data_IF_430817390715
#
_entry.id   IF_430817390715
#
_cell.length_a   1.000
_cell.length_b   1.000
_cell.length_c   1.000
_cell.angle_alpha   90.00
_cell.angle_beta   90.00
_cell.angle_gamma   90.00
#
_symmetry.space_group_name_H-M   'P 1'
#
loop_
_entity.id
_entity.type
_entity.pdbx_description
1 polymer ?
#
# COMPACT_ATOMS: atom_id res chain seq x y z
N UNK A 1 -3.92 -21.19 6.26
CA UNK A 1 -3.90 -20.12 5.28
C UNK A 1 -2.96 -21.01 4.04
N UNK A 2 -3.79 -20.20 3.51
CA UNK A 2 -3.41 -21.18 1.61
C UNK A 2 -2.37 -21.30 1.11
N UNK A 3 -1.63 -22.19 1.20
CA UNK A 3 -0.17 -22.35 0.84
C UNK A 3 0.50 -22.24 -0.29
N UNK A 4 -0.48 -21.98 -0.92
CA UNK A 4 -0.10 -21.37 -2.65
C UNK A 4 -0.06 -20.03 -3.03
N UNK A 5 -0.46 -18.98 -1.45
CA UNK A 5 -0.34 -17.63 -1.48
C UNK A 5 0.57 -17.51 -1.41
N UNK A 6 1.99 -18.15 -0.26
CA UNK A 6 3.20 -17.92 0.01
C UNK A 6 4.18 -17.96 -1.46
N UNK A 7 3.70 -19.01 -2.48
CA UNK A 7 4.23 -18.97 -3.83
C UNK A 7 4.10 -17.84 -4.83
N UNK A 8 2.88 -17.08 -4.72
CA UNK A 8 2.61 -15.56 -5.57
C UNK A 8 3.83 -14.87 -5.09
N UNK A 9 4.89 -15.02 -4.02
CA UNK A 9 5.65 -13.83 -3.55
C UNK A 9 7.16 -14.13 -3.67
N UNK A 10 7.14 -15.54 -4.78
CA UNK A 10 8.45 -16.02 -4.62
C UNK A 10 8.76 -16.11 -6.07
N UNK A 11 7.53 -16.17 -6.89
CA UNK A 11 8.10 -16.67 -8.59
C UNK A 11 8.95 -15.16 -9.35
N UNK A 12 9.78 -15.50 -10.35
CA UNK A 12 10.69 -15.02 -11.23
C UNK A 12 9.47 -15.66 -12.52
N UNK A 13 10.48 -15.13 -13.39
CA UNK A 13 9.72 -15.07 -14.91
C UNK A 13 9.34 -16.65 -15.73
N UNK A 14 10.11 -17.49 -14.76
CA UNK A 14 10.19 -18.65 -15.32
C UNK A 14 9.61 -20.04 -14.79
N UNK A 15 8.39 -19.98 -14.12
CA UNK A 15 7.40 -20.95 -13.51
C UNK A 15 7.76 -22.27 -13.09
N UNK A 16 7.83 -22.47 -11.85
CA UNK A 16 8.15 -23.48 -10.82
C UNK A 16 7.59 -23.58 -9.52
N UNK A 17 6.21 -24.47 -9.46
CA UNK A 17 5.72 -24.20 -7.62
C UNK A 17 5.42 -26.26 -7.34
N UNK A 18 5.08 -25.67 -6.39
CA UNK A 18 4.97 -26.82 -5.35
C UNK A 18 4.19 -26.96 -3.67
N UNK A 19 2.76 -27.68 -3.78
CA UNK A 19 2.10 -27.49 -3.10
C UNK A 19 2.09 -27.46 -1.32
N UNK A 20 1.26 -27.69 -0.95
CA UNK A 20 0.70 -28.64 0.36
C UNK A 20 0.21 -27.43 1.70
N UNK A 21 -0.69 -27.62 2.29
CA UNK A 21 -1.55 -26.84 3.09
C UNK A 21 -2.30 -27.20 4.21
N UNK A 22 -2.78 -26.61 5.30
CA UNK A 22 -3.86 -26.52 6.36
C UNK A 22 -4.15 -25.28 7.19
N UNK A 23 -5.73 -25.41 7.76
CA UNK A 23 -6.67 -24.58 7.88
C UNK A 23 -6.84 -24.33 9.35
N UNK A 24 -7.25 -23.31 9.71
CA UNK A 24 -7.93 -22.42 10.58
C UNK A 24 -9.13 -21.75 10.90
N UNK A 25 -10.28 -22.04 11.31
CA UNK A 25 -11.41 -20.92 11.33
C UNK A 25 -11.58 -19.68 12.25
N UNK A 26 -12.34 -18.77 11.75
CA UNK A 26 -12.92 -17.56 12.58
C UNK A 26 -13.77 -17.72 13.34
N UNK A 27 -14.12 -16.63 14.16
CA UNK A 27 -15.75 -16.76 14.42
C UNK A 27 -15.63 -15.09 14.79
N UNK A 28 -17.00 -14.93 14.65
CA UNK A 28 -17.31 -13.00 14.54
C UNK A 28 -18.32 -12.79 15.84
N UNK A 29 -18.49 -11.17 16.23
CA UNK A 29 -19.23 -11.08 17.14
C UNK A 29 -19.94 -9.82 16.68
N UNK A 30 -21.37 -9.93 17.21
CA UNK A 30 -22.12 -8.85 16.64
C UNK A 30 -22.15 -7.41 17.48
N UNK A 31 -22.67 -6.38 17.00
CA UNK A 31 -22.65 -5.58 17.71
C UNK A 31 -23.76 -4.09 18.19
N UNK A 32 -23.74 -4.03 19.60
CA UNK A 32 -25.31 -3.56 20.04
C UNK A 32 -24.75 -2.06 19.61
N UNK A 33 -26.32 -1.16 19.69
CA UNK A 33 -25.97 0.20 19.45
C UNK A 33 -25.80 1.12 20.90
N UNK A 34 -25.21 2.10 20.96
CA UNK A 34 -25.49 3.03 22.37
C UNK A 34 -25.04 4.10 21.81
N UNK A 35 -25.08 5.06 22.80
CA UNK A 35 -25.24 7.09 22.55
C UNK A 35 -23.94 7.83 22.29
N UNK A 36 -24.39 9.05 21.97
CA UNK A 36 -22.69 9.76 21.87
C UNK A 36 -22.69 10.65 23.39
N UNK A 37 -21.80 9.75 23.99
CA UNK A 37 -20.78 10.66 25.09
C UNK A 37 -19.57 11.31 24.33
N UNK A 38 -19.35 12.29 24.79
CA UNK A 38 -18.01 13.04 24.54
C UNK A 38 -17.24 11.95 24.76
N UNK A 39 -16.30 11.69 23.34
CA UNK A 39 -15.30 10.57 23.59
C UNK A 39 -14.03 10.96 24.57
N UNK A 40 -14.31 10.13 25.42
CA UNK A 40 -13.12 10.11 26.49
C UNK A 40 -11.57 9.79 25.72
N UNK A 41 -11.65 9.05 24.76
CA UNK A 41 -10.48 8.24 24.26
C UNK A 41 -10.25 8.53 22.46
N UNK A 42 -8.85 8.26 22.18
CA UNK A 42 -8.48 8.37 20.74
C UNK A 42 -8.47 7.49 19.83
N UNK A 43 -9.04 6.29 20.38
CA UNK A 43 -9.65 5.00 19.37
C UNK A 43 -10.45 4.94 19.63
N UNK A 44 -11.83 4.53 18.84
CA UNK A 44 -12.89 3.06 19.60
C UNK A 44 -12.74 2.59 18.45
N UNK A 45 -12.53 1.39 18.55
CA UNK A 45 -12.39 0.03 17.70
C UNK A 45 -13.73 -0.66 17.35
N UNK A 46 -14.91 -0.39 18.20
CA UNK A 46 -16.10 -0.29 18.25
C UNK A 46 -16.95 0.99 17.12
N UNK A 47 -16.01 1.92 16.78
CA UNK A 47 -17.23 3.10 15.78
C UNK A 47 -17.05 2.40 14.78
N UNK A 48 -17.78 3.79 13.94
CA UNK A 48 -17.52 3.85 12.19
C UNK A 48 -15.94 3.93 12.15
N UNK A 49 -15.13 3.06 11.56
CA UNK A 49 -13.93 3.69 10.72
C UNK A 49 -13.99 4.98 9.97
N UNK A 50 -14.48 5.33 9.91
CA UNK A 50 -14.85 6.94 8.80
C UNK A 50 -15.12 7.98 9.91
N UNK A 51 -15.51 7.88 11.35
CA UNK A 51 -15.52 8.51 11.89
C UNK A 51 -14.01 9.18 13.19
N UNK A 52 -13.45 10.26 11.89
CA UNK A 52 -12.31 10.40 12.89
C UNK A 52 -12.09 11.28 13.66
N UNK A 53 -13.45 11.43 14.62
CA UNK A 53 -13.28 12.43 16.09
C UNK A 53 -13.04 11.23 17.12
N UNK A 54 -13.85 9.91 16.91
CA UNK A 54 -12.99 8.87 17.79
C UNK A 54 -12.07 8.15 17.01
N UNK A 55 -11.66 7.78 15.94
CA UNK A 55 -10.45 6.70 15.39
C UNK A 55 -9.28 7.92 15.38
N UNK A 56 -8.97 9.53 15.18
CA UNK A 56 -8.26 10.07 15.71
C UNK A 56 -7.05 9.81 14.01
N UNK A 57 -6.41 10.99 13.84
CA UNK A 57 -5.23 10.75 13.18
C UNK A 57 -4.17 11.48 13.26
N UNK A 58 -3.03 10.92 13.64
CA UNK A 58 -1.56 11.37 13.15
C UNK A 58 -0.39 11.68 12.10
N UNK A 59 0.37 12.37 12.22
CA UNK A 59 0.88 12.73 11.38
C UNK A 59 2.41 11.93 12.03
N UNK A 60 3.30 10.92 10.90
CA UNK A 60 4.36 10.37 11.32
C UNK A 60 5.38 11.08 10.22
N UNK A 61 6.43 11.67 11.32
CA UNK A 61 7.43 12.06 10.16
C UNK A 61 8.97 11.36 10.85
N UNK A 62 10.08 11.80 9.85
CA UNK A 62 11.19 11.42 10.58
C UNK A 62 12.00 12.02 11.45
N UNK A 63 12.66 11.84 12.65
CA UNK A 63 12.77 12.79 13.63
C UNK A 63 13.91 14.16 12.63
N UNK A 64 14.27 14.93 13.42
CA UNK A 64 15.24 15.80 13.52
C UNK A 64 14.56 17.02 11.62
N UNK A 65 15.42 17.65 11.30
CA UNK A 65 15.02 19.06 10.41
C UNK A 65 14.70 18.88 8.98
N UNK A 66 14.21 17.55 8.93
CA UNK A 66 14.10 17.09 8.14
C UNK A 66 12.42 16.64 7.86
N UNK A 67 12.31 16.12 8.62
CA UNK A 67 10.71 15.43 9.51
C UNK A 67 10.08 17.17 9.34
N UNK A 68 11.10 18.22 10.26
CA UNK A 68 9.88 19.55 10.95
C UNK A 68 9.63 20.04 9.40
N UNK A 69 10.45 19.46 7.83
CA UNK A 69 10.22 20.10 6.69
C UNK A 69 9.40 19.36 6.37
N UNK A 70 8.90 18.06 6.63
CA UNK A 70 7.90 17.51 5.78
C UNK A 70 6.73 17.75 6.34
N UNK A 71 6.54 17.70 7.40
CA UNK A 71 5.54 18.57 8.60
C UNK A 71 4.55 19.89 8.41
N UNK A 72 5.82 20.50 7.82
CA UNK A 72 5.80 22.11 7.18
C UNK A 72 4.87 21.97 5.53
N UNK A 73 5.51 20.80 4.91
CA UNK A 73 4.37 20.21 3.28
C UNK A 73 3.06 20.02 3.38
N UNK A 74 2.60 19.29 4.85
CA UNK A 74 1.62 18.85 5.29
C UNK A 74 0.64 19.21 6.13
N UNK A 75 1.18 20.73 6.09
CA UNK A 75 0.74 21.71 7.24
C UNK A 75 -1.35 22.08 7.11
N UNK A 76 -1.63 22.07 5.54
CA UNK A 76 -2.73 22.31 4.94
C UNK A 76 -3.16 20.89 5.33
N UNK A 77 -3.43 20.24 5.09
CA UNK A 77 -3.80 18.80 5.45
C UNK A 77 -4.04 18.53 7.25
N UNK A 78 -2.93 19.20 7.61
CA UNK A 78 -2.82 18.86 9.14
C UNK A 78 -4.11 19.63 9.84
N UNK A 79 -3.86 21.08 9.28
CA UNK A 79 -4.90 21.71 9.69
C UNK A 79 -7.01 21.55 9.56
N UNK A 80 -6.55 20.97 8.27
CA UNK A 80 -8.18 20.39 7.92
C UNK A 80 -8.20 18.85 8.97
N UNK A 81 -7.30 17.92 8.85
CA UNK A 81 -7.36 16.83 9.68
C UNK A 81 -7.82 17.49 11.14
N UNK A 82 -7.10 18.41 11.81
CA UNK A 82 -7.52 18.74 12.79
C UNK A 82 -8.98 19.35 13.14
N UNK A 83 -9.83 19.80 11.94
CA UNK A 83 -10.87 20.61 12.22
C UNK A 83 -12.01 19.42 11.76
N UNK A 84 -11.74 17.90 10.98
CA UNK A 84 -12.35 17.08 10.87
C UNK A 84 -12.11 16.01 11.96
N UNK A 85 -11.38 16.12 13.10
CA UNK A 85 -11.09 15.30 13.99
C UNK A 85 -11.73 16.40 15.21
N UNK A 86 -11.95 17.43 15.54
CA UNK A 86 -12.37 18.07 16.42
C UNK A 86 -11.28 18.47 17.99
N UNK A 87 -9.93 18.07 17.38
CA UNK A 87 -9.16 17.94 18.12
C UNK A 87 -7.53 18.20 17.56
N UNK A 88 -6.45 19.22 18.03
CA UNK A 88 -4.95 18.79 17.23
C UNK A 88 -4.73 17.66 17.00
N UNK A 89 -4.11 17.74 16.16
CA UNK A 89 -3.18 16.39 14.90
C UNK A 89 -1.59 16.27 16.07
N UNK A 90 -1.58 15.11 16.21
CA UNK A 90 -0.29 14.96 16.84
C UNK A 90 0.72 14.63 15.41
N UNK A 91 1.95 14.59 16.01
CA UNK A 91 3.22 14.68 15.34
C UNK A 91 3.91 13.46 16.02
N UNK A 92 4.26 11.93 15.52
CA UNK A 92 4.74 11.76 16.22
C UNK A 92 6.21 11.42 15.10
N UNK A 93 7.63 11.90 16.15
CA UNK A 93 8.43 11.79 15.59
C UNK A 93 9.39 10.59 15.68
N UNK A 94 9.32 9.86 14.68
CA UNK A 94 10.59 8.49 14.67
C UNK A 94 12.11 8.36 14.66
N UNK A 95 12.56 7.85 15.62
CA UNK A 95 14.25 7.95 15.31
C UNK A 95 14.72 6.69 14.52
N UNK A 96 15.15 7.40 13.15
CA UNK A 96 15.32 6.19 11.79
C UNK A 96 16.86 5.63 12.84
N UNK A 97 17.98 5.95 13.45
CA UNK A 97 18.79 5.65 14.28
C UNK A 97 18.10 3.91 14.91
N UNK A 98 17.21 4.48 15.64
CA UNK A 98 16.89 3.10 16.54
C UNK A 98 15.60 1.94 16.17
N UNK A 99 15.06 2.75 14.91
CA UNK A 99 13.75 1.84 14.12
C UNK A 99 13.98 1.19 13.23
N UNK A 100 15.43 1.48 12.57
CA UNK A 100 15.57 0.88 11.64
C UNK A 100 15.84 -0.43 11.09
N UNK A 101 15.51 -1.10 11.87
CA UNK A 101 15.32 -2.81 12.23
C UNK A 101 14.05 -3.12 12.33
N UNK A 102 13.56 -4.36 12.56
CA UNK A 102 12.32 -4.69 13.16
C UNK A 102 12.72 -4.89 14.88
N UNK A 103 13.63 -5.52 15.11
CA UNK A 103 14.00 -5.20 16.96
C UNK A 103 13.82 -4.11 17.40
N UNK A 104 14.50 -3.11 16.36
CA UNK A 104 14.50 -1.44 17.18
C UNK A 104 13.10 -1.12 16.83
N UNK A 105 12.41 -1.46 15.98
CA UNK A 105 10.77 -0.73 15.81
C UNK A 105 10.04 -1.51 16.81
N UNK A 106 9.94 -2.61 17.03
CA UNK A 106 9.10 -3.68 17.90
C UNK A 106 9.71 -3.02 19.32
N UNK A 107 10.88 -2.19 19.93
CA UNK A 107 11.60 -2.43 21.25
C UNK A 107 10.77 -0.47 21.39
N UNK A 108 11.06 0.15 19.96
CA UNK A 108 10.46 1.72 20.32
C UNK A 108 8.75 1.57 20.24
N UNK A 109 8.16 0.31 19.96
CA UNK A 109 6.49 0.71 19.80
C UNK A 109 6.17 0.47 21.29
N UNK A 110 6.94 -0.65 22.09
CA UNK A 110 6.68 -1.24 23.27
C UNK A 110 7.14 -0.37 24.44
N UNK A 111 8.21 0.79 24.00
CA UNK A 111 8.73 1.57 25.21
C UNK A 111 8.39 3.14 25.21
N UNK A 112 8.82 3.84 23.89
CA UNK A 112 8.84 4.93 23.75
C UNK A 112 7.26 5.63 22.86
N UNK A 113 6.41 4.64 22.36
CA UNK A 113 5.14 4.96 21.76
C UNK A 113 4.23 5.26 22.86
N UNK A 114 4.15 3.94 23.84
CA UNK A 114 2.72 4.21 24.72
C UNK A 114 3.20 5.20 25.45
N UNK A 115 4.48 6.01 26.07
CA UNK A 115 4.62 7.03 26.46
C UNK A 115 4.42 8.35 26.28
N UNK A 116 4.14 8.51 24.73
CA UNK A 116 3.78 9.46 24.31
C UNK A 116 2.19 10.36 24.76
N UNK A 117 1.41 8.80 25.04
CA UNK A 117 0.06 9.07 25.47
C UNK A 117 -0.13 8.18 26.44
N UNK A 118 0.75 8.72 27.70
CA UNK A 118 0.96 7.92 29.25
C UNK A 118 -0.05 6.68 29.44
N UNK A 119 1.00 5.96 28.28
CA UNK A 119 0.93 3.99 28.31
C UNK A 119 -0.79 4.04 28.38
N UNK A 120 -2.09 4.76 28.12
CA UNK A 120 -2.82 4.49 27.52
C UNK A 120 -3.18 3.97 26.21
N UNK A 121 -3.84 2.79 25.71
CA UNK A 121 -4.06 2.47 23.67
C UNK A 121 -4.80 3.11 23.51
N UNK A 122 -5.93 3.41 24.26
CA UNK A 122 -7.46 4.25 23.85
C UNK A 122 -6.89 5.67 23.40
N UNK A 123 -5.57 5.76 24.01
CA UNK A 123 -5.12 7.29 23.79
C UNK A 123 -4.68 7.46 22.33
N UNK A 124 -4.32 5.96 21.45
CA UNK A 124 -3.03 6.43 20.35
C UNK A 124 -4.14 6.48 18.84
N UNK A 125 -3.89 7.21 18.57
CA UNK A 125 -4.10 7.31 16.80
C UNK A 125 -4.53 6.23 16.23
N UNK A 126 -5.58 6.06 15.39
CA UNK A 126 -6.29 4.53 14.70
C UNK A 126 -5.46 5.00 13.38
N UNK A 127 -5.48 6.35 12.70
CA UNK A 127 -5.32 6.16 11.07
C UNK A 127 -3.78 7.31 11.06
N UNK A 128 -2.66 6.86 10.51
CA UNK A 128 -1.58 7.75 10.48
C UNK A 128 -1.15 7.65 9.34
N UNK A 129 -0.77 9.02 9.19
CA UNK A 129 0.11 9.57 7.89
C UNK A 129 1.73 9.29 7.99
N UNK A 130 2.19 8.58 7.51
CA UNK A 130 3.83 8.44 7.44
C UNK A 130 4.34 9.16 6.38
N UNK A 131 4.92 10.40 6.49
CA UNK A 131 5.89 11.14 5.67
C UNK A 131 7.77 10.97 5.17
N UNK A 132 7.89 10.74 4.32
CA UNK A 132 9.16 10.31 3.56
C UNK A 132 9.01 8.64 3.36
N UNK A 133 10.60 8.39 2.88
CA UNK A 133 10.77 6.96 2.35
C UNK A 133 11.01 6.01 3.15
N UNK A 134 11.14 5.06 2.89
CA UNK A 134 11.85 3.60 3.75
C UNK A 134 13.23 4.05 4.36
N UNK A 135 14.09 5.02 4.12
CA UNK A 135 15.36 5.20 5.05
C UNK A 135 15.10 5.79 5.93
N UNK A 136 14.05 7.10 5.71
CA UNK A 136 13.81 7.92 6.66
C UNK A 136 12.69 7.37 7.41
N UNK A 137 11.66 6.73 7.30
CA UNK A 137 11.13 5.65 7.75
C UNK A 137 10.66 4.72 7.53
N UNK A 138 11.41 3.73 8.31
CA UNK A 138 11.53 2.23 7.55
C UNK A 138 10.56 1.38 7.54
N UNK A 139 10.23 0.43 6.92
CA UNK A 139 9.37 -0.28 6.55
C UNK A 139 9.27 -1.06 8.03
N UNK A 140 10.08 -1.61 8.36
CA UNK A 140 9.88 -2.32 9.83
C UNK A 140 9.33 -1.46 10.86
N UNK A 141 9.28 0.10 10.99
CA UNK A 141 8.42 0.93 11.62
C UNK A 141 7.44 0.97 11.09
N UNK A 142 6.65 0.58 9.91
CA UNK A 142 5.42 1.00 8.79
C UNK A 142 5.23 -0.82 9.65
N UNK A 143 5.48 -1.50 9.34
CA UNK A 143 4.94 -2.86 9.87
C UNK A 143 4.41 -2.96 11.56
N UNK A 144 4.98 -2.28 12.14
CA UNK A 144 5.62 -2.46 13.59
C UNK A 144 3.66 -1.51 14.29
N UNK A 145 3.99 -0.26 13.38
CA UNK A 145 2.24 0.53 13.36
C UNK A 145 1.22 -0.29 12.85
N UNK A 146 1.16 -1.30 11.96
CA UNK A 146 0.14 -2.08 11.23
C UNK A 146 -0.56 -2.75 11.75
N UNK A 147 -0.11 -3.43 12.92
CA UNK A 147 -0.62 -4.16 14.21
C UNK A 147 -1.52 -3.48 15.15
N UNK A 148 -1.88 -2.44 15.09
CA UNK A 148 -2.83 -1.76 16.08
C UNK A 148 -3.47 -0.46 15.29
N UNK A 149 -2.80 0.37 14.33
CA UNK A 149 -3.13 1.33 13.46
C UNK A 149 -3.30 1.16 11.78
N UNK A 150 -3.88 2.07 11.39
CA UNK A 150 -3.83 1.86 10.24
C UNK A 150 -2.85 2.83 9.24
N UNK A 151 -1.62 2.30 9.00
CA UNK A 151 -0.28 3.36 8.51
C UNK A 151 -0.67 3.40 7.03
N UNK A 152 -0.95 4.63 6.05
CA UNK A 152 -0.83 5.09 5.00
C UNK A 152 0.83 5.90 4.90
N UNK A 153 1.22 5.66 3.76
CA UNK A 153 2.27 6.18 3.43
C UNK A 153 2.67 7.72 2.13
N UNK A 154 2.96 8.60 2.33
CA UNK A 154 3.63 9.49 1.42
C UNK A 154 5.10 9.87 0.98
N UNK A 155 5.75 8.95 -0.14
CA UNK A 155 7.08 9.31 -0.13
C UNK A 155 7.36 10.19 -1.40
N UNK A 156 7.41 11.03 -1.74
CA UNK A 156 7.54 12.08 -2.94
C UNK A 156 8.76 12.30 -3.02
N UNK A 157 9.21 12.59 -4.11
CA UNK A 157 11.34 12.94 -4.19
C UNK A 157 11.00 14.35 -4.26
N UNK A 158 9.85 15.54 -4.70
CA UNK A 158 10.04 16.97 -4.37
C UNK A 158 9.32 17.48 -3.54
N UNK A 159 9.37 18.16 -2.78
CA UNK A 159 8.45 18.80 -2.24
C UNK A 159 7.11 19.80 -3.01
N UNK A 160 7.14 20.27 -4.19
CA UNK A 160 5.89 20.61 -4.88
C UNK A 160 5.44 19.50 -5.00
N UNK A 161 5.81 18.15 -5.51
CA UNK A 161 4.52 16.87 -5.44
C UNK A 161 3.86 16.96 -3.95
N UNK A 162 4.18 17.17 -2.96
CA UNK A 162 3.38 16.89 -1.43
C UNK A 162 2.34 18.23 -1.19
N UNK A 163 2.82 18.93 -2.13
CA UNK A 163 1.50 20.37 -2.21
C UNK A 163 0.44 19.77 -3.54
N UNK A 164 0.79 18.70 -4.29
CA UNK A 164 0.23 19.15 -5.12
C UNK A 164 -1.08 17.56 -4.67
N UNK A 165 -0.31 16.71 -4.15
CA UNK A 165 -0.54 15.72 -3.63
C UNK A 165 -1.78 15.86 -2.50
N UNK A 166 -1.80 16.56 -1.58
CA UNK A 166 -2.32 17.17 -0.74
C UNK A 166 -3.33 18.15 -0.82
N UNK A 167 -3.73 18.71 -2.01
CA UNK A 167 -4.39 19.81 -2.85
C UNK A 167 -5.38 18.96 -3.23
N UNK A 168 -4.59 17.78 -4.77
CA UNK A 168 -5.60 16.55 -4.95
C UNK A 168 -6.51 15.92 -3.77
N UNK A 169 -6.04 15.08 -2.66
CA UNK A 169 -6.17 14.82 -1.70
C UNK A 169 -7.87 16.05 -0.95
N UNK A 170 -7.42 16.82 -0.60
CA UNK A 170 -8.55 17.33 -0.51
C UNK A 170 -9.66 18.12 -0.82
N UNK A 171 -9.28 18.68 -2.22
CA UNK A 171 -10.30 18.47 -3.56
C UNK A 171 -11.24 17.43 -3.60
N UNK A 172 -11.03 16.15 -4.13
CA UNK A 172 -11.61 15.10 -3.81
C UNK A 172 -12.16 15.17 -2.58
N UNK A 173 -11.73 15.55 -1.10
CA UNK A 173 -12.66 15.30 0.04
C UNK A 173 -13.94 16.15 -0.25
N UNK A 174 -13.90 17.51 -0.97
CA UNK A 174 -14.85 18.97 -0.75
C UNK A 174 -15.73 18.05 -1.72
N UNK A 175 -15.26 17.45 -3.06
CA UNK A 175 -16.44 16.76 -3.97
C UNK A 175 -15.97 15.37 -4.00
N UNK A 176 -16.69 14.50 -3.11
CA UNK A 176 -16.85 13.14 -3.36
C UNK A 176 -17.33 12.90 -4.95
N UNK A 177 -16.67 12.01 -5.49
CA UNK A 177 -17.88 11.49 -6.53
C UNK A 177 -18.74 10.32 -6.47
N UNK A 178 -20.10 10.50 -6.62
CA UNK A 178 -21.40 9.76 -6.28
C UNK A 178 -21.04 8.08 -7.06
N UNK A 179 -21.23 7.78 -5.74
CA UNK A 179 -21.54 6.14 -5.31
C UNK A 179 -21.47 5.32 -6.76
N UNK A 180 -22.94 5.72 -7.59
CA UNK A 180 -22.85 5.33 -8.28
C UNK A 180 -22.12 5.44 -9.83
N UNK A 181 -21.23 5.88 -9.78
CA UNK A 181 -20.47 5.99 -10.84
C UNK A 181 -18.63 5.22 -10.82
N UNK A 182 -18.72 4.93 -9.39
CA UNK A 182 -18.02 3.97 -9.07
C UNK A 182 -17.52 3.08 -9.50
N UNK A 183 -16.36 2.35 -10.12
CA UNK A 183 -16.07 1.42 -10.90
C UNK A 183 -14.65 0.60 -9.86
N UNK A 184 -14.91 -0.92 -10.39
CA UNK A 184 -14.25 -1.82 -10.08
C UNK A 184 -13.43 -2.68 -11.43
N UNK A 185 -12.05 -2.53 -11.42
CA UNK A 185 -11.25 -3.33 -12.36
C UNK A 185 -10.70 -4.37 -11.84
N UNK A 186 -10.42 -5.62 -12.16
CA UNK A 186 -9.37 -6.48 -11.79
C UNK A 186 -8.56 -6.92 -13.05
N UNK A 187 -7.22 -6.64 -13.24
CA UNK A 187 -6.81 -6.59 -14.26
C UNK A 187 -5.11 -7.86 -13.72
N UNK A 188 -5.37 -8.64 -14.67
CA UNK A 188 -3.91 -9.48 -14.95
C UNK A 188 -3.52 -9.13 -16.00
N UNK A 189 -1.94 -8.89 -16.18
CA UNK A 189 -0.99 -9.16 -16.96
C UNK A 189 -1.08 -11.07 -17.54
N UNK A 190 -1.24 -10.99 -18.52
CA UNK A 190 -1.33 -12.48 -19.04
C UNK A 190 0.21 -12.64 -19.41
N UNK A 191 1.33 -12.54 -19.45
CA UNK A 191 2.55 -12.47 -19.45
C UNK A 191 3.33 -14.00 -20.06
N UNK A 192 2.18 -15.21 -20.01
CA UNK A 192 2.65 -16.08 -20.16
C UNK A 192 3.31 -17.16 -18.90
N UNK A 193 3.81 -16.37 -17.95
CA UNK A 193 4.46 -16.95 -16.98
C UNK A 193 3.57 -17.70 -15.99
N UNK A 194 3.76 -18.56 -14.87
CA UNK A 194 3.02 -18.94 -13.97
C UNK A 194 2.35 -18.78 -12.94
N UNK A 195 3.19 -17.32 -12.59
CA UNK A 195 2.79 -16.88 -11.45
C UNK A 195 1.87 -15.73 -11.77
N UNK A 196 1.46 -15.28 -12.91
CA UNK A 196 0.50 -14.04 -13.27
C UNK A 196 -0.28 -15.21 -13.34
N UNK A 197 -0.46 -16.30 -14.20
CA UNK A 197 -1.78 -17.48 -14.32
C UNK A 197 -1.95 -17.97 -12.55
N UNK A 198 -1.31 -18.21 -11.98
CA UNK A 198 -1.80 -18.81 -10.28
C UNK A 198 -2.87 -17.66 -9.97
N UNK A 199 -1.77 -16.10 -10.04
CA UNK A 199 -2.43 -15.33 -9.40
C UNK A 199 -3.71 -15.09 -9.69
N UNK A 200 -3.98 -14.77 -11.18
CA UNK A 200 -5.21 -14.40 -12.01
C UNK A 200 -6.36 -15.94 -11.16
N UNK A 201 -5.79 -16.57 -11.45
CA UNK A 201 -6.66 -18.20 -10.69
C UNK A 201 -7.20 -17.99 -9.51
N UNK A 202 -6.72 -17.53 -8.70
CA UNK A 202 -6.54 -17.93 -7.14
C UNK A 202 -7.12 -16.67 -6.22
N UNK A 203 -6.15 -15.66 -6.98
CA UNK A 203 -6.28 -14.22 -6.08
C UNK A 203 -7.91 -13.16 -7.12
N UNK A 204 -7.63 -13.07 -8.55
CA UNK A 204 -8.03 -12.25 -9.34
C UNK A 204 -9.67 -12.90 -9.62
N UNK A 205 -9.59 -14.13 -9.83
CA UNK A 205 -10.71 -14.91 -10.08
C UNK A 205 -12.11 -14.83 -9.14
N UNK A 206 -11.13 -15.32 -7.94
CA UNK A 206 -11.97 -15.53 -6.74
C UNK A 206 -12.13 -14.60 -6.19
N UNK A 207 -11.60 -13.78 -6.26
CA UNK A 207 -11.99 -12.41 -6.03
C UNK A 207 -13.97 -11.80 -6.68
N UNK A 208 -13.21 -11.40 -8.03
CA UNK A 208 -14.92 -11.67 -8.91
C UNK A 208 -15.54 -12.27 -8.49
N UNK A 209 -15.54 -13.83 -8.37
CA UNK A 209 -16.44 -14.78 -7.60
C UNK A 209 -16.91 -14.08 -6.38
N UNK A 210 -16.01 -13.77 -5.44
CA UNK A 210 -16.64 -13.65 -4.13
C UNK A 210 -17.30 -12.41 -3.58
N UNK A 211 -17.31 -11.32 -4.89
CA UNK A 211 -17.90 -10.31 -5.59
C UNK A 211 -19.21 -10.17 -5.55
N UNK A 212 -19.60 -11.34 -6.97
CA UNK A 212 -20.55 -12.16 -6.83
C UNK A 212 -21.52 -12.47 -6.09
N UNK A 213 -20.66 -13.17 -5.31
CA UNK A 213 -22.06 -13.84 -4.66
C UNK A 213 -22.15 -13.01 -3.18
N UNK A 214 -21.49 -12.31 -2.77
CA UNK A 214 -21.60 -11.26 -1.78
C UNK A 214 -23.08 -10.45 -2.55
N UNK A 215 -22.46 -9.94 -3.80
CA UNK A 215 -24.21 -8.99 -4.39
C UNK A 215 -24.97 -9.89 -4.55
N UNK A 216 -25.35 -10.92 -4.77
CA UNK A 216 -26.07 -11.97 -4.70
C UNK A 216 -27.01 -11.98 -3.50
N UNK A 217 -26.08 -12.31 -2.20
CA UNK A 217 -26.70 -12.62 -0.73
C UNK A 217 -26.85 -11.54 -0.04
N UNK A 218 -26.38 -10.28 -0.38
CA UNK A 218 -26.32 -9.20 0.53
C UNK A 218 -26.45 -7.32 -0.79
N UNK A 219 -26.83 -7.60 -1.78
CA UNK A 219 -27.69 -6.38 -2.95
C UNK A 219 -27.53 -5.07 -2.02
N UNK A 220 -27.99 -5.07 -0.38
CA UNK A 220 -28.14 -3.65 -0.12
C UNK A 220 -26.74 -3.16 0.98
N UNK A 221 -26.16 -4.15 0.81
CA UNK A 221 -24.39 -3.67 1.78
C UNK A 221 -23.54 -4.01 1.10
N UNK A 222 -23.82 -4.31 -0.79
CA UNK A 222 -22.61 -4.27 -1.49
C UNK A 222 -23.31 -3.52 -2.83
N UNK A 223 -24.02 -2.48 -2.88
CA UNK A 223 -24.62 -1.58 -4.02
C UNK A 223 -23.63 -1.39 -4.91
N UNK A 224 -22.32 -1.64 -5.02
CA UNK A 224 -21.39 -1.12 -6.07
C UNK A 224 -21.71 -2.08 -7.34
N UNK A 225 -21.47 -2.37 -8.33
CA UNK A 225 -21.51 -2.40 -9.91
C UNK A 225 -20.09 -3.85 -9.58
N UNK A 226 -20.76 -5.34 -10.09
CA UNK A 226 -19.69 -6.14 -10.00
C UNK A 226 -18.21 -6.01 -10.95
N UNK A 227 -17.27 -6.32 -10.23
CA UNK A 227 -15.94 -6.11 -11.07
C UNK A 227 -15.75 -6.42 -12.61
N UNK A 228 -15.09 -5.75 -12.67
CA UNK A 228 -14.60 -5.90 -14.77
C UNK A 228 -13.30 -6.63 -14.45
N UNK A 229 -13.27 -8.35 -14.83
CA UNK A 229 -12.07 -8.87 -14.91
C UNK A 229 -11.33 -8.29 -16.38
N UNK A 230 -10.54 -7.91 -16.51
CA UNK A 230 -9.92 -7.26 -18.04
C UNK A 230 -8.22 -8.07 -17.70
N UNK A 231 -7.87 -7.57 -18.85
CA UNK A 231 -6.13 -8.12 -19.57
C UNK A 231 -6.22 -8.95 -20.71
N UNK A 232 -5.11 -8.07 -21.98
CA UNK A 232 -5.67 -9.12 -22.86
C UNK A 232 -4.62 -10.13 -22.80
N UNK A 233 -4.83 -11.41 -23.79
CA UNK A 233 -4.57 -12.24 -24.12
C UNK A 233 -2.98 -12.30 -24.78
N UNK A 234 -2.76 -11.23 -24.79
CA UNK A 234 -1.05 -10.32 -25.36
C UNK A 234 -1.48 -9.23 -24.73
N UNK A 235 -0.06 -9.25 -23.48
CA UNK A 235 0.01 -7.71 -23.02
C UNK A 235 0.00 -6.68 -23.66
N UNK A 236 -0.38 -5.81 -23.37
CA UNK A 236 0.03 -4.45 -23.71
C UNK A 236 -0.63 -3.28 -22.85
N UNK A 237 0.59 -2.54 -22.36
CA UNK A 237 0.50 -1.42 -21.52
C UNK A 237 -0.07 -0.48 -21.45
N UNK A 238 -0.74 -0.26 -22.60
CA UNK A 238 -1.63 0.57 -23.70
C UNK A 238 -2.92 0.34 -23.17
N UNK A 239 -3.42 -0.81 -23.14
CA UNK A 239 -4.63 -0.90 -22.87
C UNK A 239 -5.10 -0.85 -21.04
N UNK A 240 -4.00 -0.55 -20.09
CA UNK A 240 -4.67 -0.52 -18.96
C UNK A 240 -4.51 1.06 -18.69
N UNK A 241 -3.59 1.48 -19.21
CA UNK A 241 -3.56 3.20 -19.45
C UNK A 241 -4.82 3.22 -19.97
N UNK A 242 -5.44 3.24 -21.09
CA UNK A 242 -6.79 3.82 -21.93
C UNK A 242 -7.61 3.60 -20.93
N UNK A 243 -7.92 2.08 -19.95
CA UNK A 243 -9.03 1.72 -19.24
C UNK A 243 -9.00 2.49 -17.92
N UNK A 244 -7.46 3.27 -17.44
CA UNK A 244 -7.89 4.18 -16.14
C UNK A 244 -7.52 5.33 -16.68
N UNK A 245 -7.84 5.75 -17.63
CA UNK A 245 -8.18 7.40 -17.90
C UNK A 245 -9.72 7.52 -17.97
N UNK A 246 -10.44 6.72 -17.73
CA UNK A 246 -11.75 7.24 -17.43
C UNK A 246 -12.01 8.18 -16.26
N UNK A 247 -12.80 9.32 -15.92
CA UNK A 247 -13.09 10.03 -15.29
C UNK A 247 -13.73 9.90 -14.22
N UNK A 248 -14.26 8.26 -14.39
CA UNK A 248 -15.15 7.85 -12.79
C UNK A 248 -14.00 7.46 -12.03
N UNK A 249 -14.33 7.32 -10.57
CA UNK A 249 -13.41 7.06 -9.43
C UNK A 249 -13.55 5.41 -9.55
N UNK A 250 -12.68 5.12 -9.56
CA UNK A 250 -12.32 3.69 -9.86
C UNK A 250 -11.25 2.94 -9.28
N UNK A 251 -11.44 1.33 -8.46
CA UNK A 251 -10.66 1.16 -8.13
C UNK A 251 -10.10 -0.23 -8.56
N UNK A 252 -8.91 -0.01 -9.06
CA UNK A 252 -8.10 -1.06 -9.66
C UNK A 252 -7.27 -1.81 -8.89
N UNK A 253 -7.87 -3.15 -9.17
CA UNK A 253 -6.95 -4.32 -8.84
C UNK A 253 -6.08 -4.50 -9.37
N UNK A 254 -5.04 -4.54 -9.74
CA UNK A 254 -3.88 -5.40 -10.90
C UNK A 254 -3.12 -6.05 -10.01
N UNK A 255 -2.33 -7.25 -11.03
CA UNK A 255 -1.55 -8.23 -10.55
C UNK A 255 -0.80 -8.46 -12.13
N UNK A 256 0.96 -7.70 -11.68
CA UNK A 256 2.23 -8.45 -12.59
C UNK A 256 3.32 -8.80 -11.56
N UNK A 257 4.45 -9.29 -12.24
CA UNK A 257 6.02 -9.56 -11.39
C UNK A 257 6.08 -8.08 -10.87
N UNK A 258 6.30 -7.02 -11.52
CA UNK A 258 7.17 -6.10 -10.84
C UNK A 258 8.67 -6.11 -11.81
N UNK A 259 8.96 -4.85 -12.18
CA UNK A 259 10.15 -4.98 -12.93
C UNK A 259 11.73 -5.08 -12.00
N UNK A 260 12.39 -6.07 -12.10
CA UNK A 260 13.65 -6.28 -11.50
C UNK A 260 14.71 -6.45 -12.24
N UNK A 261 15.88 -6.06 -11.92
CA UNK A 261 16.98 -5.48 -12.75
C UNK A 261 17.08 -6.39 -13.41
N UNK A 262 17.78 -6.28 -14.75
CA UNK A 262 18.19 -6.76 -16.20
C UNK A 262 19.12 -7.96 -15.28
N UNK A 263 19.11 -9.32 -16.22
CA UNK A 263 19.85 -10.76 -16.07
C UNK A 263 21.28 -10.40 -16.14
N UNK A 264 22.16 -9.35 -17.27
CA UNK A 264 23.32 -9.17 -17.05
C UNK A 264 24.01 -8.11 -16.57
N UNK A 265 23.09 -6.47 -16.52
CA UNK A 265 23.69 -5.40 -16.31
C UNK A 265 22.56 -4.89 -14.82
N UNK A 266 23.44 -5.20 -14.11
CA UNK A 266 22.80 -5.33 -12.82
C UNK A 266 22.09 -3.49 -12.60
N UNK A 267 21.32 -3.00 -11.69
CA UNK A 267 21.36 -1.63 -11.68
C UNK A 267 21.95 -1.00 -10.96
N UNK A 268 22.02 0.32 -11.14
CA UNK A 268 22.81 1.81 -10.19
C UNK A 268 21.22 1.52 -9.68
N UNK A 269 21.30 2.60 -8.19
CA UNK A 269 20.76 2.45 -7.48
C UNK A 269 19.61 3.66 -7.67
N UNK A 270 19.97 4.48 -8.83
CA UNK A 270 19.15 5.32 -9.05
C UNK A 270 18.22 4.68 -10.14
N UNK A 271 18.66 3.72 -11.10
CA UNK A 271 17.53 2.95 -11.80
C UNK A 271 16.72 2.34 -11.13
N UNK A 272 17.05 1.54 -10.09
CA UNK A 272 16.67 1.14 -9.04
C UNK A 272 15.20 1.61 -8.41
N UNK A 273 15.74 2.60 -7.52
CA UNK A 273 14.57 4.07 -7.40
C UNK A 273 13.78 4.38 -7.88
N UNK A 274 13.97 4.41 -9.57
CA UNK A 274 12.61 4.74 -10.21
C UNK A 274 11.97 3.57 -10.99
N UNK A 275 12.45 2.36 -11.13
CA UNK A 275 12.38 1.19 -12.11
C UNK A 275 11.53 -0.16 -11.30
N UNK A 276 12.48 -0.24 -10.27
CA UNK A 276 12.07 -1.08 -9.46
C UNK A 276 10.44 -1.54 -8.83
N UNK A 277 10.16 -2.77 -9.57
CA UNK A 277 8.77 -3.11 -8.95
C UNK A 277 7.69 -1.98 -9.79
N UNK A 278 7.82 -1.74 -11.53
CA UNK A 278 7.48 -1.23 -12.12
C UNK A 278 6.00 -2.46 -12.70
N UNK A 279 5.08 -1.52 -13.20
CA UNK A 279 4.40 -3.30 -13.74
C UNK A 279 4.80 -3.42 -15.00
N UNK A 280 4.81 -4.82 -14.90
CA UNK A 280 6.00 -5.78 -16.21
C UNK A 280 4.87 -6.34 -17.12
N UNK A 281 4.67 -6.18 -18.30
CA UNK A 281 4.45 -6.62 -19.81
C UNK A 281 4.82 -7.69 -20.40
N UNK A 282 6.09 -8.50 -19.88
CA UNK A 282 6.55 -9.35 -20.41
C UNK A 282 7.28 -8.93 -21.31
N UNK A 283 7.46 -9.27 -22.78
CA UNK A 283 8.14 -8.43 -23.96
C UNK A 283 7.50 -7.39 -24.25
N UNK A 284 6.51 -6.87 -23.98
CA UNK A 284 5.97 -5.52 -24.24
C UNK A 284 6.60 -4.30 -23.80
N UNK A 285 7.34 -4.15 -22.54
CA UNK A 285 8.07 -3.96 -21.93
C UNK A 285 6.77 -3.58 -20.26
N UNK A 286 7.16 -1.96 -19.85
CA UNK A 286 6.97 -1.94 -18.47
C UNK A 286 6.23 -0.58 -18.73
N UNK A 287 4.89 -0.06 -17.86
CA UNK A 287 4.63 1.24 -17.77
C UNK A 287 5.70 1.63 -16.26
N UNK A 288 6.60 2.56 -16.86
CA UNK A 288 6.97 3.50 -16.40
C UNK A 288 6.79 4.53 -15.11
N UNK A 289 7.46 4.67 -13.95
CA UNK A 289 7.25 6.40 -13.51
C UNK A 289 6.76 7.30 -14.14
N UNK A 290 7.40 7.52 -15.40
CA UNK A 290 8.06 8.58 -15.95
C UNK A 290 6.00 8.66 -17.06
N UNK A 291 5.86 7.51 -17.85
CA UNK A 291 4.44 7.73 -18.17
C UNK A 291 3.52 7.74 -17.23
N UNK A 292 3.57 7.29 -16.14
CA UNK A 292 2.21 7.16 -15.19
C UNK A 292 1.93 8.51 -14.71
N UNK A 293 3.38 9.40 -14.70
CA UNK A 293 3.18 10.91 -14.12
C UNK A 293 3.20 11.85 -15.29
N UNK A 294 2.63 11.42 -16.51
CA UNK A 294 2.21 12.14 -17.77
C UNK A 294 0.92 11.83 -17.74
N UNK A 295 0.49 11.18 -17.88
CA UNK A 295 -1.07 9.68 -18.14
C UNK A 295 -1.94 10.55 -17.32
N UNK A 296 -3.39 10.55 -17.48
CA UNK A 296 -4.52 10.82 -16.62
C UNK A 296 -4.69 9.08 -16.10
N UNK A 297 -4.39 8.90 -15.00
CA UNK A 297 -4.60 7.65 -14.32
C UNK A 297 -5.21 7.57 -12.61
N UNK A 298 -6.72 6.48 -13.21
CA UNK A 298 -7.00 6.42 -12.05
C UNK A 298 -7.79 7.75 -10.88
N UNK A 299 -8.29 8.99 -11.91
CA UNK A 299 -8.33 10.34 -11.14
C UNK A 299 -9.29 9.67 -9.77
N UNK A 300 -8.84 10.38 -8.52
CA UNK A 300 -9.50 10.11 -7.66
C UNK A 300 -9.67 8.79 -6.94
N UNK A 301 -9.25 7.68 -7.90
CA UNK A 301 -9.54 6.52 -7.25
C UNK A 301 -8.32 6.06 -5.95
N UNK A 302 -8.44 4.22 -6.46
CA UNK A 302 -7.42 3.90 -5.63
C UNK A 302 -6.49 2.62 -6.51
N UNK A 303 -5.47 2.21 -5.52
CA UNK A 303 -4.83 0.86 -6.95
C UNK A 303 -4.52 0.37 -5.70
N UNK A 304 -4.60 -0.75 -5.71
CA UNK A 304 -4.34 -2.18 -5.41
C UNK A 304 -3.22 -2.84 -6.32
N UNK A 305 -1.74 -2.44 -6.36
CA UNK A 305 -1.02 -3.29 -6.97
C UNK A 305 -0.84 -4.19 -6.49
N UNK A 306 -0.64 -5.35 -7.06
CA UNK A 306 -0.24 -6.78 -6.42
C UNK A 306 0.71 -6.47 -7.71
N UNK A 307 2.22 -6.98 -7.19
CA UNK A 307 3.60 -6.99 -7.90
C UNK A 307 4.73 -6.99 -6.50
N UNK A 308 5.78 -7.78 -7.38
CA UNK A 308 7.28 -7.75 -6.57
C UNK A 308 7.40 -6.41 -6.18
N UNK A 309 7.87 -6.15 -5.29
CA UNK A 309 8.78 -4.68 -5.10
C UNK A 309 7.52 -3.58 -5.44
N UNK A 310 6.13 -4.04 -5.47
CA UNK A 310 4.96 -3.01 -6.13
C UNK A 310 4.79 -1.35 -5.33
N UNK A 311 5.29 -1.94 -3.82
CA UNK A 311 5.28 -0.82 -3.19
C UNK A 311 6.39 -0.03 -2.52
N UNK A 312 7.37 -0.41 -3.30
CA UNK A 312 8.67 -0.47 -2.35
C UNK A 312 9.72 -1.64 -2.55
N UNK A 313 11.35 -1.37 -2.34
CA UNK A 313 12.13 -1.67 -2.09
C UNK A 313 13.29 -2.26 -0.87
N UNK A 314 12.73 -2.89 0.26
CA UNK A 314 13.37 -2.37 1.32
C UNK A 314 14.71 -3.00 1.62
N UNK A 315 15.75 -2.76 2.67
CA UNK A 315 17.11 -2.55 2.49
C UNK A 315 17.29 -4.13 3.04
N UNK A 316 16.29 -5.04 3.87
CA UNK A 316 15.92 -6.26 4.19
C UNK A 316 15.01 -6.67 4.09
N UNK A 317 15.10 -7.67 3.58
CA UNK A 317 13.57 -8.84 3.74
C UNK A 317 13.05 -8.86 5.59
N UNK A 318 11.64 -8.46 5.67
CA UNK A 318 11.23 -8.57 6.99
C UNK A 318 10.73 -10.31 7.05
N UNK A 319 10.60 -11.13 5.85
CA UNK A 319 10.58 -12.49 5.93
C UNK A 319 11.70 -13.07 5.73
N UNK A 320 13.18 -12.49 6.04
CA UNK A 320 14.37 -13.41 5.94
C UNK A 320 14.37 -14.80 6.59
N UNK A 321 13.71 -14.34 7.62
CA UNK A 321 13.63 -15.66 8.45
C UNK A 321 12.68 -16.45 8.39
N UNK A 322 11.71 -16.22 8.00
CA UNK A 322 10.84 -17.36 7.45
C UNK A 322 11.18 -18.22 5.81
N UNK A 323 11.99 -17.78 5.10
CA UNK A 323 12.56 -17.93 3.99
C UNK A 323 13.83 -19.09 4.24
N UNK A 324 14.52 -18.80 5.40
CA UNK A 324 15.85 -19.19 5.36
C UNK A 324 15.52 -20.38 5.98
N UNK A 325 13.79 -21.02 7.11
CA UNK A 325 13.36 -22.51 7.46
C UNK A 325 13.05 -23.16 6.84
N UNK A 326 12.94 -22.42 5.11
CA UNK A 326 12.33 -23.57 4.36
C UNK A 326 13.30 -24.94 3.93
N UNK A 327 12.81 -26.26 3.69
CA UNK A 327 13.52 -26.76 3.10
C UNK A 327 13.40 -26.54 1.04
N UNK A 328 14.88 -26.67 0.76
CA UNK A 328 15.31 -25.90 -0.59
C UNK A 328 15.68 -24.53 -0.68
N UNK A 329 15.83 -23.99 0.92
CA UNK A 329 16.09 -22.44 0.88
C UNK A 329 17.24 -21.55 0.39
N UNK A 330 18.33 -22.35 0.13
CA UNK A 330 19.20 -22.05 -0.41
C UNK A 330 19.62 -21.14 -1.29
N UNK A 331 18.65 -21.68 -2.94
CA UNK A 331 18.62 -21.16 -4.01
C UNK A 331 17.51 -20.08 -4.47
N UNK A 332 16.34 -20.11 -3.59
CA UNK A 332 15.47 -19.42 -3.75
C UNK A 332 15.96 -17.86 -2.55
N UNK A 333 16.12 -17.61 -1.74
CA UNK A 333 16.58 -17.36 -0.58
C UNK A 333 17.76 -16.33 -1.54
N UNK A 334 19.08 -16.31 -2.03
CA UNK A 334 19.74 -15.93 -3.05
C UNK A 334 18.97 -15.00 -4.04
N UNK A 335 18.23 -14.92 -4.91
CA UNK A 335 17.16 -14.17 -5.38
C UNK A 335 16.37 -13.56 -5.01
N UNK A 336 15.53 -13.72 -4.16
CA UNK A 336 14.62 -12.96 -2.93
C UNK A 336 15.82 -11.77 -2.46
N UNK A 337 17.10 -11.91 -1.94
CA UNK A 337 18.11 -11.28 -1.69
C UNK A 337 18.68 -10.63 -2.62
N UNK A 338 18.65 -10.91 -3.28
CA UNK A 338 19.30 -10.19 -5.07
C UNK A 338 18.67 -8.87 -4.92
N UNK A 339 16.99 -8.94 -5.20
CA UNK A 339 16.76 -7.94 -5.36
C UNK A 339 16.45 -6.85 -4.45
N UNK A 340 16.77 -6.94 -3.12
CA UNK A 340 16.82 -5.82 -2.30
C UNK A 340 18.12 -4.38 -2.22
N UNK A 341 17.40 -3.75 -1.76
CA UNK A 341 17.84 -2.28 -1.71
C UNK A 341 19.24 -2.54 -1.26
N UNK A 342 20.25 -1.88 -1.97
CA UNK A 342 22.09 -1.99 -1.60
C UNK A 342 22.41 -0.16 -1.62
N UNK A 343 22.83 -0.27 -0.12
CA UNK A 343 23.91 0.61 -0.40
C UNK A 343 23.32 1.94 0.00
N UNK A 344 22.55 2.10 1.15
CA UNK A 344 21.75 3.19 1.08
C UNK A 344 20.32 3.12 2.07
N UNK A 345 20.10 2.24 2.49
CA UNK A 345 18.45 1.96 3.05
C UNK A 345 17.62 1.71 1.52
N UNK A 346 16.70 1.41 2.45
CA UNK A 346 15.35 0.83 1.52
C UNK A 346 14.81 2.52 0.48
N UNK A 347 13.72 1.96 -0.08
CA UNK A 347 13.05 2.62 -0.81
C UNK A 347 11.51 2.64 -1.54
N UNK A 348 10.61 3.65 -1.47
CA UNK A 348 9.30 3.27 -2.36
C UNK A 348 9.25 3.36 -3.43
N UNK A 349 8.68 2.52 -4.09
CA UNK A 349 8.84 2.33 -5.77
C UNK A 349 8.57 3.84 -6.37
N UNK A 350 9.43 3.64 -7.89
CA UNK A 350 9.39 5.48 -8.63
C UNK A 350 7.86 4.86 -8.70
N UNK A 351 7.17 4.25 -9.38
CA UNK A 351 5.62 4.04 -9.96
C UNK A 351 4.79 4.62 -9.11
N UNK A 352 5.01 4.14 -7.32
CA UNK A 352 3.97 4.48 -6.54
C UNK A 352 3.91 6.09 -6.75
N UNK A 353 5.28 6.38 -6.29
CA UNK A 353 5.45 8.12 -6.22
C UNK A 353 5.41 8.87 -7.02
N UNK A 354 5.45 8.40 -8.55
CA UNK A 354 4.43 9.04 -10.06
C UNK A 354 3.43 8.92 -9.50
N UNK A 355 2.48 7.70 -8.71
CA UNK A 355 1.24 7.53 -9.31
C UNK A 355 0.23 8.86 -7.59
N UNK A 356 0.71 9.17 -6.82
CA UNK A 356 0.86 9.72 -5.91
C UNK A 356 0.80 10.71 -6.48
N UNK A 357 2.33 11.59 -7.21
CA UNK A 357 2.59 13.12 -7.08
C UNK A 357 1.63 13.05 -8.35
N UNK A 358 0.79 12.52 -8.91
CA UNK A 358 0.04 13.12 -10.45
C UNK A 358 -1.27 13.49 -10.04
N UNK A 359 -1.38 14.81 -10.13
CA UNK A 359 -2.86 15.40 -10.01
C UNK A 359 -4.03 14.90 -10.70
N UNK A 360 -3.80 13.62 -11.48
CA UNK A 360 -4.86 13.08 -12.11
C UNK A 360 -4.91 11.92 -11.83
N UNK A 361 -3.65 11.43 -11.21
CA UNK A 361 -3.63 10.31 -10.56
C UNK A 361 -4.88 9.84 -9.41
N UNK A 362 -4.42 8.74 -8.97
CA UNK A 362 -5.12 7.50 -7.66
C UNK A 362 -4.67 8.96 -6.11
N UNK A 363 -5.62 8.47 -5.07
CA UNK A 363 -5.25 9.33 -4.00
C UNK A 363 -4.86 8.32 -3.11
N UNK A 364 -4.28 7.32 -3.85
CA UNK A 364 -3.81 5.70 -2.58
C UNK A 364 -3.97 4.37 -3.38
#
# INVERSE_FOLDING_TARGET
MDPDLNELLLADDDGQYLEGGEGGAGASARASKHHVEKPKYLADETADASDLARQRWALVVPEGPEGSRLAELARRLVRQRAEDQGAAVDTIRVPRAETATPEGALTWMRTKYPSQYGGHEYRRPRYLLLLGDFDQVSLPMQLAFAVHSFPGRVALDREEQYEVYFDKLLRHQRTPAPQHEARALLYTVHDGTDATRVGHRRLISKLAESCADLRAAKRREFPAELPQTLGAARPDPQELLNLARAPTPTVLFSLSHGKGPPRRDGWTRAQAMELQGSMHFGAAGAITPRELAQATFLPGGLWFYFACFGAGTPERSAYHHWLEGRPGGRGDLGRVLHGLARGGGGFTSGLAKAALANPDGPLG
#
